data_IF_193209093871
#
_entry.id   IF_193209093871
#
_cell.length_a   1.000
_cell.length_b   1.000
_cell.length_c   1.000
_cell.angle_alpha   90.00
_cell.angle_beta   90.00
_cell.angle_gamma   90.00
#
_symmetry.space_group_name_H-M   'P 1'
#
loop_
_entity.id
_entity.type
_entity.pdbx_description
1 polymer ?
#
# COMPACT_ATOMS: atom_id res chain seq x y z
N UNK A 1 -4.70 -39.78 11.86
CA UNK A 1 -4.34 -39.27 10.11
C UNK A 1 -3.82 -37.61 10.20
N UNK A 2 -2.69 -37.98 9.76
CA UNK A 2 -2.21 -36.30 9.60
C UNK A 2 -2.53 -35.61 8.21
N UNK A 3 -3.32 -35.17 8.70
CA UNK A 3 -4.17 -34.08 7.70
C UNK A 3 -2.80 -33.15 7.32
N UNK A 4 -2.51 -33.27 5.97
CA UNK A 4 -1.32 -32.52 5.04
C UNK A 4 -1.45 -31.30 5.26
N UNK A 5 -1.47 -29.80 5.80
CA UNK A 5 -1.71 -28.61 5.87
C UNK A 5 -1.74 -28.26 4.16
N UNK A 6 -3.33 -27.27 4.36
CA UNK A 6 -3.25 -26.63 3.03
C UNK A 6 -2.09 -26.09 2.50
N UNK A 7 -1.93 -26.20 1.34
CA UNK A 7 -1.01 -24.81 0.43
C UNK A 7 -1.96 -23.65 0.75
N UNK A 8 -0.94 -22.78 0.88
CA UNK A 8 -1.11 -21.28 1.53
C UNK A 8 -1.08 -20.36 0.79
N UNK A 9 -0.85 -20.52 -0.47
CA UNK A 9 -0.28 -19.40 -1.75
C UNK A 9 -1.13 -20.39 -3.44
N UNK A 10 -1.62 -19.40 -3.77
CA UNK A 10 -2.02 -19.16 -4.89
C UNK A 10 -1.47 -18.17 -6.15
N UNK A 11 -0.63 -18.99 -7.25
CA UNK A 11 -0.51 -17.64 -8.15
C UNK A 11 -1.39 -17.81 -9.46
N UNK A 12 -2.01 -16.58 -9.20
CA UNK A 12 -2.35 -15.84 -10.42
C UNK A 12 -1.91 -14.93 -11.46
N UNK A 13 -2.02 -14.94 -13.28
CA UNK A 13 -1.31 -13.82 -13.35
C UNK A 13 -2.38 -13.76 -14.72
N UNK A 14 -1.76 -12.50 -15.18
CA UNK A 14 -2.93 -11.84 -16.35
C UNK A 14 -1.78 -12.46 -18.05
N UNK A 15 -2.87 -12.55 -19.13
CA UNK A 15 -2.17 -13.08 -20.16
C UNK A 15 -1.26 -13.45 -20.58
N UNK A 16 -0.60 -12.05 -20.60
CA UNK A 16 0.98 -12.16 -21.07
C UNK A 16 1.99 -12.76 -19.83
N UNK A 17 1.41 -12.46 -18.38
CA UNK A 17 2.54 -13.03 -17.94
C UNK A 17 2.14 -14.34 -17.24
N UNK A 18 0.58 -15.31 -17.66
CA UNK A 18 0.54 -16.50 -17.25
C UNK A 18 1.96 -17.34 -18.86
N UNK A 19 1.91 -16.25 -19.91
CA UNK A 19 2.39 -16.97 -21.16
C UNK A 19 3.93 -17.29 -21.04
N UNK A 20 4.63 -16.20 -20.44
CA UNK A 20 6.12 -15.97 -19.72
C UNK A 20 5.97 -17.30 -19.42
N UNK A 21 5.38 -17.53 -17.76
CA UNK A 21 5.63 -18.66 -17.01
C UNK A 21 5.66 -19.84 -17.48
N UNK A 22 4.87 -20.17 -18.42
CA UNK A 22 4.63 -21.04 -18.67
C UNK A 22 5.88 -21.54 -19.55
N UNK A 23 6.55 -20.47 -20.48
CA UNK A 23 7.83 -20.95 -21.55
C UNK A 23 8.66 -20.96 -20.37
N UNK A 24 8.80 -20.06 -19.42
CA UNK A 24 10.47 -19.70 -18.63
C UNK A 24 10.48 -20.48 -17.30
N UNK A 25 9.15 -20.06 -16.97
CA UNK A 25 8.99 -20.25 -15.23
C UNK A 25 9.37 -18.64 -14.75
N UNK A 26 9.36 -18.52 -13.60
CA UNK A 26 9.54 -16.92 -12.77
C UNK A 26 10.99 -17.03 -12.17
N UNK A 27 11.76 -15.98 -12.36
CA UNK A 27 13.02 -15.89 -12.04
C UNK A 27 13.08 -14.17 -11.50
N UNK A 28 13.78 -13.62 -10.62
CA UNK A 28 13.95 -12.76 -10.14
C UNK A 28 14.21 -11.37 -11.17
N UNK A 29 15.03 -12.09 -11.94
CA UNK A 29 15.52 -10.98 -13.05
C UNK A 29 14.44 -10.99 -14.05
N UNK A 30 13.35 -11.29 -13.92
CA UNK A 30 12.30 -10.78 -14.73
C UNK A 30 11.31 -10.07 -14.25
N UNK A 31 11.92 -9.19 -13.24
CA UNK A 31 10.39 -8.45 -12.13
C UNK A 31 11.38 -7.33 -12.27
N UNK A 32 10.40 -6.07 -13.12
CA UNK A 32 10.41 -4.84 -12.62
C UNK A 32 9.54 -3.95 -11.50
N UNK A 33 8.76 -4.32 -10.55
CA UNK A 33 8.12 -3.49 -9.84
C UNK A 33 7.57 -4.38 -8.95
N UNK A 34 7.55 -3.94 -7.66
CA UNK A 34 6.53 -4.71 -6.81
C UNK A 34 6.00 -3.84 -6.00
N UNK A 35 4.67 -4.07 -6.29
CA UNK A 35 3.13 -3.02 -5.44
C UNK A 35 2.91 -4.00 -4.48
N UNK A 36 2.66 -2.64 -3.55
CA UNK A 36 2.19 -3.36 -2.14
C UNK A 36 0.64 -2.76 -1.43
N UNK A 37 -0.67 -3.26 -1.80
CA UNK A 37 -1.68 -2.41 -1.59
C UNK A 37 -1.72 -2.04 -0.12
N UNK A 38 -2.73 -1.07 -0.12
CA UNK A 38 -3.38 -0.54 1.07
C UNK A 38 -4.19 -1.74 1.61
N UNK A 39 -4.25 -1.94 2.93
CA UNK A 39 -5.30 -3.19 3.41
C UNK A 39 -5.34 -2.97 4.96
N UNK A 40 -4.74 -2.13 5.87
CA UNK A 40 -4.23 -1.94 7.17
C UNK A 40 -3.64 -3.71 7.34
N UNK A 41 -4.61 -4.15 8.32
CA UNK A 41 -4.41 -5.15 9.24
C UNK A 41 -3.63 -6.53 8.30
N UNK A 42 -4.76 -6.37 7.19
CA UNK A 42 -4.52 -7.61 5.85
C UNK A 42 -2.95 -7.67 5.18
N UNK A 43 -2.43 -6.65 5.39
CA UNK A 43 -1.02 -6.41 5.08
C UNK A 43 -0.15 -7.47 6.20
N UNK A 44 -0.67 -7.81 7.39
CA UNK A 44 -0.03 -8.58 8.42
C UNK A 44 0.61 -10.05 7.80
N UNK A 45 -0.75 -10.53 6.99
CA UNK A 45 -0.54 -11.38 6.30
C UNK A 45 0.67 -11.91 5.61
N UNK A 46 1.37 -10.70 5.06
CA UNK A 46 2.23 -11.25 3.96
C UNK A 46 3.60 -11.04 4.46
N UNK A 47 3.86 -10.74 6.11
CA UNK A 47 5.34 -11.05 6.37
C UNK A 47 5.84 -12.00 6.12
N UNK A 48 5.62 -12.97 6.23
CA UNK A 48 6.88 -14.21 5.81
C UNK A 48 6.26 -14.03 4.81
N UNK A 49 5.80 -13.94 4.01
CA UNK A 49 5.80 -13.84 1.98
C UNK A 49 7.14 -12.86 1.86
N UNK A 50 6.83 -11.22 2.51
CA UNK A 50 7.72 -10.36 2.14
C UNK A 50 9.35 -11.05 2.82
N UNK A 51 9.55 -11.50 3.84
CA UNK A 51 10.58 -12.14 4.54
C UNK A 51 11.19 -12.93 3.65
N UNK A 52 10.26 -13.77 2.63
CA UNK A 52 11.07 -14.59 1.66
C UNK A 52 11.72 -13.95 0.64
N UNK A 53 10.60 -13.12 0.26
CA UNK A 53 10.90 -12.82 -1.32
C UNK A 53 12.17 -11.77 -1.19
N UNK A 54 12.15 -10.54 -0.36
CA UNK A 54 13.13 -9.94 -0.18
C UNK A 54 14.55 -10.13 0.19
N UNK A 55 14.28 -10.69 1.34
CA UNK A 55 15.30 -11.61 2.17
C UNK A 55 15.62 -13.28 1.78
N UNK A 56 15.16 -13.47 0.77
CA UNK A 56 16.03 -15.40 0.06
C UNK A 56 15.85 -14.71 -1.55
N UNK A 57 14.46 -14.88 -2.24
CA UNK A 57 14.30 -15.04 -3.79
C UNK A 57 14.80 -14.27 -4.49
N UNK A 58 14.41 -12.89 -3.92
CA UNK A 58 14.51 -11.34 -4.86
C UNK A 58 16.51 -11.17 -4.35
N UNK A 59 17.39 -12.10 -3.65
CA UNK A 59 18.41 -11.53 -3.12
C UNK A 59 19.66 -11.77 -4.40
N UNK A 60 18.97 -13.39 -5.39
CA UNK A 60 19.41 -13.91 -6.34
C UNK A 60 19.77 -12.80 -7.32
N UNK A 61 19.55 -11.63 -7.44
CA UNK A 61 19.43 -10.42 -8.25
C UNK A 61 19.92 -9.28 -7.89
N UNK A 62 21.01 -8.57 -9.00
CA UNK A 62 20.85 -7.04 -8.78
C UNK A 62 20.31 -5.53 -9.34
N UNK A 63 19.75 -6.14 -10.10
CA UNK A 63 18.61 -5.01 -11.77
C UNK A 63 17.89 -4.38 -10.30
N UNK A 64 17.66 -3.24 -11.08
CA UNK A 64 16.91 -1.76 -10.44
C UNK A 64 15.19 -3.08 -10.23
N UNK A 65 14.63 -2.92 -8.80
CA UNK A 65 13.21 -3.14 -8.78
C UNK A 65 12.62 -1.82 -8.13
N UNK A 66 11.35 -1.22 -8.82
CA UNK A 66 10.41 -0.30 -8.27
C UNK A 66 9.29 -0.66 -7.03
N UNK A 67 9.42 -0.64 -5.50
CA UNK A 67 8.56 -0.78 -4.99
C UNK A 67 7.50 -0.03 -4.65
N UNK A 68 6.51 -0.27 -4.77
CA UNK A 68 5.11 0.99 -5.30
C UNK A 68 4.27 0.50 -3.86
N UNK A 69 3.89 1.49 -3.05
CA UNK A 69 3.41 1.42 -2.39
C UNK A 69 1.85 2.39 -1.02
N UNK A 70 0.76 1.76 -0.83
CA UNK A 70 -0.03 2.72 -0.51
C UNK A 70 -0.25 2.18 1.18
N UNK A 71 -0.33 3.09 2.02
CA UNK A 71 -0.96 2.52 3.71
C UNK A 71 0.26 1.74 4.06
N UNK A 72 -0.49 0.66 5.01
CA UNK A 72 0.43 -0.26 5.28
C UNK A 72 1.55 -0.92 4.53
N UNK A 73 1.17 -1.18 2.78
CA UNK A 73 1.93 -1.76 1.48
C UNK A 73 2.79 -0.61 1.51
N UNK A 74 3.12 0.75 1.73
CA UNK A 74 4.51 1.44 1.85
C UNK A 74 4.98 1.11 2.80
N UNK A 75 4.83 0.68 3.91
CA UNK A 75 5.82 0.42 5.49
C UNK A 75 6.42 -0.84 5.06
N UNK A 76 5.16 -1.86 4.77
CA UNK A 76 5.91 -2.76 4.21
C UNK A 76 6.94 -2.57 3.15
N UNK A 77 7.17 -1.91 1.76
CA UNK A 77 7.70 -1.73 1.44
C UNK A 77 9.19 -0.63 1.48
N UNK A 78 8.99 0.44 2.40
CA UNK A 78 9.86 1.04 2.91
C UNK A 78 11.34 -0.33 4.13
N UNK A 79 10.71 -0.68 4.54
CA UNK A 79 11.12 -1.96 5.47
C UNK A 79 12.06 -2.83 4.39
N UNK A 80 11.64 -3.03 3.15
CA UNK A 80 12.46 -4.16 2.76
C UNK A 80 14.05 -3.39 1.98
N UNK A 81 13.82 -1.98 2.11
CA UNK A 81 15.18 -0.95 2.62
C UNK A 81 16.42 -0.76 3.24
N UNK A 82 15.89 -1.96 4.56
CA UNK A 82 16.35 -1.81 5.60
C UNK A 82 17.66 -2.61 5.53
N UNK A 83 19.14 -2.78 6.18
CA UNK A 83 20.14 -3.57 6.06
C UNK A 83 19.59 -5.36 6.63
N UNK A 84 18.97 -5.07 7.23
CA UNK A 84 18.04 -6.46 8.27
C UNK A 84 16.86 -5.92 7.93
N UNK A 85 16.70 -6.44 6.62
CA UNK A 85 14.49 -6.33 6.34
C UNK A 85 14.23 -7.43 6.98
N UNK A 86 14.60 -8.67 7.34
CA UNK A 86 13.79 -9.53 7.92
C UNK A 86 13.20 -8.99 9.75
N UNK A 87 14.28 -8.60 10.10
CA UNK A 87 13.95 -8.05 11.44
C UNK A 87 12.92 -6.59 11.59
N UNK A 88 13.22 -5.85 10.16
CA UNK A 88 12.30 -4.71 10.28
C UNK A 88 10.79 -5.04 9.96
N UNK A 89 10.58 -6.15 9.53
CA UNK A 89 9.34 -6.65 8.58
C UNK A 89 8.98 -6.87 9.97
N UNK A 90 9.60 -8.24 11.25
CA UNK A 90 9.07 -8.74 11.86
C UNK A 90 8.74 -7.40 13.05
N UNK A 91 9.57 -6.35 13.23
CA UNK A 91 9.19 -5.31 14.18
C UNK A 91 8.29 -4.24 13.47
N UNK A 92 7.52 -4.14 12.60
CA UNK A 92 6.48 -3.62 12.05
C UNK A 92 5.48 -4.33 12.25
N UNK A 93 5.45 -5.75 12.22
CA UNK A 93 4.49 -6.24 12.55
C UNK A 93 3.78 -6.55 13.98
N UNK A 94 5.43 -6.16 14.58
CA UNK A 94 4.85 -6.22 16.42
C UNK A 94 4.78 -5.05 16.35
N UNK A 95 5.38 -3.83 16.37
CA UNK A 95 4.49 -2.27 16.59
C UNK A 95 2.98 -2.35 16.36
N UNK A 96 2.91 -2.79 14.56
CA UNK A 96 1.23 -2.78 14.95
C UNK A 96 0.47 -3.06 15.68
N UNK A 97 0.92 -4.66 15.63
CA UNK A 97 0.16 -5.64 16.39
C UNK A 97 0.21 -5.08 18.22
N UNK A 98 0.77 -4.21 18.66
CA UNK A 98 0.63 -4.11 20.14
C UNK A 98 0.99 -2.58 20.33
N UNK A 99 0.01 -1.92 19.41
CA UNK A 99 0.10 -0.64 19.10
C UNK A 99 -1.46 -0.73 20.56
N UNK A 100 -0.81 1.17 21.50
CA UNK A 100 -1.14 0.89 23.02
C UNK A 100 -2.16 2.61 22.47
N UNK A 101 -2.83 2.76 22.69
CA UNK A 101 -3.86 3.75 23.17
C UNK A 101 -4.28 4.56 24.10
N UNK A 102 -3.68 5.92 24.55
CA UNK A 102 -3.97 6.51 25.62
C UNK A 102 -5.33 7.34 25.59
N UNK A 103 -6.35 6.02 26.32
CA UNK A 103 -7.63 6.46 26.30
C UNK A 103 -8.44 6.17 27.54
N UNK A 104 -9.18 6.77 28.11
CA UNK A 104 -9.86 6.22 29.30
C UNK A 104 -10.82 4.84 28.66
N UNK A 105 -10.70 3.46 29.96
CA UNK A 105 -11.17 2.06 30.06
C UNK A 105 -12.58 2.31 29.32
N UNK A 106 -12.71 1.52 28.42
CA UNK A 106 -13.83 1.37 27.63
C UNK A 106 -14.01 2.06 25.67
N UNK A 107 -13.37 3.37 25.98
CA UNK A 107 -13.19 4.24 24.94
C UNK A 107 -12.44 3.91 23.81
N UNK A 108 -13.03 4.40 22.92
CA UNK A 108 -12.14 4.35 21.48
C UNK A 108 -10.87 5.60 21.14
N UNK A 109 -9.91 5.51 20.94
CA UNK A 109 -8.95 6.43 20.61
C UNK A 109 -9.58 7.51 19.54
N UNK A 110 -9.09 8.94 19.74
CA UNK A 110 -10.10 9.37 18.55
C UNK A 110 -8.65 9.72 17.46
N UNK A 111 -9.17 10.75 16.46
CA UNK A 111 -8.17 10.90 15.16
C UNK A 111 -6.75 11.20 15.99
N UNK A 112 -6.74 12.01 16.69
CA UNK A 112 -5.67 12.94 17.16
C UNK A 112 -4.58 11.75 17.93
N UNK A 113 -5.45 10.91 18.61
CA UNK A 113 -4.61 9.77 19.13
C UNK A 113 -4.06 8.43 18.59
N UNK A 114 -4.72 8.26 17.56
CA UNK A 114 -4.58 6.93 16.46
C UNK A 114 -3.29 7.74 15.48
N UNK A 115 -3.37 9.06 15.53
CA UNK A 115 -2.52 9.94 14.21
C UNK A 115 -0.92 9.66 15.31
N UNK A 116 -1.23 10.21 16.74
CA UNK A 116 0.19 10.13 17.41
C UNK A 116 0.74 9.08 17.60
N UNK A 117 0.29 7.78 18.06
CA UNK A 117 0.46 6.24 17.73
C UNK A 117 1.38 5.89 16.53
N UNK A 118 0.31 6.21 15.31
CA UNK A 118 1.06 6.21 13.78
C UNK A 118 2.36 6.89 13.96
N UNK A 119 2.57 7.87 13.97
CA UNK A 119 3.74 8.97 14.24
C UNK A 119 4.81 7.93 14.66
N UNK A 120 4.36 7.80 16.55
CA UNK A 120 5.93 6.92 17.20
C UNK A 120 6.57 5.61 16.21
N UNK A 121 5.16 4.76 16.09
CA UNK A 121 5.49 3.93 15.24
C UNK A 121 6.60 4.17 13.86
N UNK A 122 6.04 4.86 13.12
CA UNK A 122 6.78 5.21 12.31
C UNK A 122 8.33 6.05 12.43
N UNK A 123 8.62 6.84 13.56
CA UNK A 123 9.68 7.17 13.85
C UNK A 123 10.65 5.76 14.60
N UNK A 124 10.05 5.40 15.44
CA UNK A 124 10.66 4.00 15.91
C UNK A 124 11.18 3.45 14.60
N UNK A 125 10.60 3.03 13.67
CA UNK A 125 10.56 2.10 12.50
C UNK A 125 11.78 3.09 11.64
N UNK A 126 11.46 4.14 11.28
CA UNK A 126 12.08 4.79 10.24
C UNK A 126 13.36 6.06 10.35
N UNK A 127 12.79 6.47 12.09
CA UNK A 127 13.14 7.88 12.29
C UNK A 127 14.90 7.67 11.92
N UNK A 128 15.26 8.69 11.46
CA UNK A 128 17.02 8.82 11.64
C UNK A 128 17.38 8.02 10.55
N UNK A 129 16.93 7.56 9.75
CA UNK A 129 17.41 6.36 8.58
C UNK A 129 16.90 6.58 7.34
N UNK A 130 16.52 8.13 7.07
CA UNK A 130 15.68 8.25 5.91
C UNK A 130 16.88 8.43 4.67
N UNK A 131 18.02 8.92 4.74
CA UNK A 131 18.81 9.24 3.86
C UNK A 131 19.32 8.01 3.24
N UNK A 132 19.70 6.82 4.76
CA UNK A 132 19.86 5.43 4.56
C UNK A 132 19.34 4.66 3.39
N UNK A 133 17.96 4.47 4.15
CA UNK A 133 17.03 3.65 3.07
C UNK A 133 16.99 4.13 1.68
N UNK A 134 17.13 6.10 1.17
CA UNK A 134 16.88 6.41 -0.18
C UNK A 134 18.15 5.86 -0.56
N UNK A 135 18.89 5.53 0.13
CA UNK A 135 20.37 5.64 -0.70
C UNK A 135 20.34 4.08 -1.20
N UNK A 136 19.64 2.88 -0.85
CA UNK A 136 19.62 1.74 -1.20
C UNK A 136 20.00 1.28 -2.70
N UNK A 137 20.65 0.34 -3.23
CA UNK A 137 21.44 0.08 -3.96
C UNK A 137 20.61 -0.26 -5.41
N UNK A 138 19.36 -0.68 -5.37
CA UNK A 138 18.45 -1.55 -6.29
C UNK A 138 17.05 -1.06 -5.63
N UNK A 139 16.96 -0.57 -4.81
CA UNK A 139 15.19 -0.71 -4.61
C UNK A 139 14.93 0.44 -4.82
N UNK A 140 14.25 1.34 -5.69
CA UNK A 140 13.66 2.62 -5.65
C UNK A 140 11.81 2.73 -4.95
N UNK A 141 11.59 3.23 -3.56
CA UNK A 141 10.35 3.61 -3.65
C UNK A 141 9.58 4.26 -3.77
N UNK A 142 8.76 4.31 -4.22
CA UNK A 142 7.28 5.66 -4.62
C UNK A 142 6.31 5.23 -3.67
N UNK A 143 5.92 6.26 -2.83
CA UNK A 143 4.90 6.18 -1.63
C UNK A 143 3.89 7.20 -2.16
N UNK A 144 2.67 6.22 -2.45
CA UNK A 144 0.93 6.51 -2.55
C UNK A 144 0.71 7.52 -1.99
N UNK A 145 0.26 8.50 -1.83
CA UNK A 145 -0.48 9.62 -0.94
C UNK A 145 -2.12 10.20 -1.68
N UNK A 146 -2.88 10.39 -1.37
CA UNK A 146 -4.30 11.11 -1.54
C UNK A 146 -4.37 12.77 -1.43
N UNK A 147 -3.99 13.37 -1.86
CA UNK A 147 -4.32 15.34 -1.68
C UNK A 147 -5.37 15.15 -1.93
N UNK A 148 -6.28 16.28 -0.78
CA UNK A 148 -7.35 17.05 -0.93
C UNK A 148 -7.20 17.93 -1.95
N UNK A 149 -8.22 18.53 -2.96
CA UNK A 149 -8.34 19.69 -3.74
C UNK A 149 -9.68 20.28 -3.16
N UNK A 150 -9.81 21.40 -3.81
CA UNK A 150 -10.93 22.58 -4.18
C UNK A 150 -11.30 22.73 -2.63
N UNK A 151 -12.39 23.53 -2.52
CA UNK A 151 -12.65 24.35 -1.35
C UNK A 151 -12.99 23.64 -0.17
N UNK A 152 -13.45 22.16 -0.44
CA UNK A 152 -13.61 21.00 0.87
C UNK A 152 -12.84 20.33 1.26
N UNK A 153 -11.77 20.01 0.58
CA UNK A 153 -11.04 18.71 0.74
C UNK A 153 -9.55 19.16 1.21
N UNK A 154 -9.28 20.14 0.78
CA UNK A 154 -7.73 21.36 0.47
C UNK A 154 -7.29 21.44 1.83
N UNK A 155 -8.40 21.23 3.37
CA UNK A 155 -7.62 21.86 4.35
C UNK A 155 -8.87 20.37 5.09
N UNK A 156 -8.30 19.73 6.18
CA UNK A 156 -8.88 18.97 6.84
C UNK A 156 -9.79 19.99 7.69
N UNK A 157 -11.48 19.43 7.97
CA UNK A 157 -12.10 20.41 8.78
C UNK A 157 -13.55 19.69 9.21
N UNK A 158 -13.85 19.75 10.12
CA UNK A 158 -15.49 19.13 10.78
C UNK A 158 -16.58 18.96 10.15
N UNK A 159 -16.67 19.91 9.60
CA UNK A 159 -17.81 19.68 8.20
C UNK A 159 -17.53 19.43 6.73
N UNK A 160 -16.44 20.12 6.47
CA UNK A 160 -15.59 20.21 5.00
C UNK A 160 -15.10 19.22 4.81
N UNK A 161 -14.43 18.39 5.66
CA UNK A 161 -13.92 17.06 5.46
C UNK A 161 -15.20 15.71 4.97
N UNK A 162 -16.61 15.82 6.28
CA UNK A 162 -17.07 14.91 5.68
C UNK A 162 -17.98 15.28 4.53
N UNK A 163 -17.98 16.22 4.28
CA UNK A 163 -19.06 16.73 2.68
C UNK A 163 -17.86 16.99 1.64
N UNK A 164 -16.78 17.04 1.58
CA UNK A 164 -15.77 16.79 0.75
C UNK A 164 -15.55 15.20 -0.02
N UNK A 165 -15.56 14.35 1.25
CA UNK A 165 -15.60 13.05 0.56
C UNK A 165 -17.07 12.54 0.38
N UNK A 166 -18.20 12.49 0.90
CA UNK A 166 -19.55 12.73 0.16
C UNK A 166 -19.51 12.94 -1.35
N UNK A 167 -18.99 14.07 -1.60
CA UNK A 167 -19.08 14.97 -3.13
C UNK A 167 -17.93 13.83 -3.70
N UNK A 168 -17.14 13.55 -3.36
CA UNK A 168 -15.66 12.20 -3.92
C UNK A 168 -16.56 11.11 -4.14
N UNK A 169 -16.89 10.51 -2.62
CA UNK A 169 -18.01 9.17 -3.55
C UNK A 169 -18.91 9.70 -4.88
N UNK A 170 -19.47 10.63 -4.34
CA UNK A 170 -20.76 10.71 -5.88
C UNK A 170 -20.23 11.17 -6.82
N UNK A 171 -18.83 11.24 -7.25
CA UNK A 171 -18.36 11.56 -8.55
C UNK A 171 -17.86 10.29 -8.65
N UNK A 172 -17.09 9.63 -8.20
CA UNK A 172 -16.78 8.43 -8.13
C UNK A 172 -17.39 7.34 -8.85
N UNK A 173 -18.74 7.54 -8.11
CA UNK A 173 -20.16 6.69 -8.69
C UNK A 173 -20.38 6.91 -9.81
N UNK A 174 -20.18 8.62 -10.35
CA UNK A 174 -20.75 8.49 -12.20
C UNK A 174 -19.13 8.51 -12.89
N UNK A 175 -18.17 8.49 -12.76
CA UNK A 175 -16.93 7.87 -12.52
C UNK A 175 -15.61 8.16 -12.09
N UNK A 176 -14.39 6.76 -12.39
CA UNK A 176 -13.74 7.12 -12.07
C UNK A 176 -12.63 8.49 -11.74
N UNK A 177 -13.01 8.40 -12.79
CA UNK A 177 -11.96 9.87 -13.43
C UNK A 177 -12.05 11.16 -13.00
N UNK A 178 -13.64 11.45 -12.17
CA UNK A 178 -14.56 12.41 -11.65
C UNK A 178 -13.87 12.82 -10.40
N UNK A 179 -13.18 11.83 -9.61
CA UNK A 179 -12.48 11.61 -8.29
C UNK A 179 -11.26 12.93 -8.19
N UNK A 180 -10.64 12.80 -9.97
CA UNK A 180 -9.74 13.67 -9.54
C UNK A 180 -10.17 15.60 -9.83
N UNK A 181 -11.02 15.62 -9.33
CA UNK A 181 -11.75 17.02 -8.91
C UNK A 181 -11.93 16.88 -7.81
N UNK A 182 -11.61 16.37 -6.87
CA UNK A 182 -11.84 16.34 -5.26
C UNK A 182 -10.54 15.43 -4.56
N UNK A 183 -9.85 14.94 -5.58
CA UNK A 183 -8.58 14.45 -4.52
C UNK A 183 -7.65 13.98 -5.99
N UNK A 184 -5.91 14.34 -5.33
CA UNK A 184 -5.11 14.56 -6.28
C UNK A 184 -4.04 13.07 -5.83
N UNK A 185 -3.67 12.63 -6.85
CA UNK A 185 -3.00 11.23 -6.66
C UNK A 185 -1.71 12.27 -6.34
N UNK A 186 -0.88 12.11 -5.16
CA UNK A 186 0.79 12.49 -5.03
C UNK A 186 1.39 11.33 -4.68
N UNK A 187 2.23 10.58 -5.85
CA UNK A 187 2.98 10.03 -5.39
C UNK A 187 5.12 10.22 -5.06
N UNK A 188 5.33 10.22 -3.95
CA UNK A 188 6.73 10.71 -3.65
C UNK A 188 7.34 9.46 -3.94
N UNK A 189 8.46 9.94 -5.28
CA UNK A 189 9.09 8.59 -5.72
C UNK A 189 10.46 8.94 -5.67
N UNK A 190 11.23 7.73 -5.23
CA UNK A 190 12.53 7.96 -5.66
C UNK A 190 13.49 8.66 -6.87
N UNK A 191 13.99 9.77 -6.61
CA UNK A 191 14.20 10.09 -7.55
C UNK A 191 15.37 9.74 -8.44
N UNK A 192 16.03 8.57 -8.13
CA UNK A 192 16.83 7.92 -9.17
C UNK A 192 16.59 7.58 -10.62
N UNK A 193 15.45 6.88 -10.71
CA UNK A 193 14.99 6.53 -11.56
C UNK A 193 13.57 6.62 -11.92
N UNK A 194 12.57 6.82 -12.65
CA UNK A 194 11.04 7.39 -13.15
C UNK A 194 10.58 6.19 -12.79
N UNK A 195 9.16 6.22 -12.39
CA UNK A 195 8.50 5.69 -11.86
C UNK A 195 7.63 4.64 -13.42
N UNK A 196 8.40 3.10 -13.59
CA UNK A 196 7.93 2.69 -14.79
C UNK A 196 6.92 2.37 -15.22
N UNK A 197 6.03 3.51 -14.73
CA UNK A 197 4.04 2.98 -15.41
C UNK A 197 3.70 4.19 -15.27
N UNK A 198 3.05 4.66 -16.31
CA UNK A 198 2.54 6.02 -16.76
C UNK A 198 1.19 5.99 -15.87
N UNK A 199 1.02 7.24 -15.82
CA UNK A 199 -0.10 7.92 -14.37
C UNK A 199 -1.35 8.46 -14.64
N UNK A 200 -1.46 8.75 -16.23
CA UNK A 200 -2.40 9.57 -17.06
C UNK A 200 -3.60 9.25 -17.07
N UNK A 201 -4.24 8.77 -15.74
CA UNK A 201 -5.70 8.39 -15.83
C UNK A 201 -6.48 8.97 -14.41
N UNK A 202 -5.45 9.53 -13.97
CA UNK A 202 -6.00 10.13 -12.72
C UNK A 202 -4.72 11.85 -12.45
N UNK A 203 -5.88 12.81 -11.63
CA UNK A 203 -5.07 13.64 -11.90
C UNK A 203 -3.67 13.53 -10.68
N UNK A 204 -2.60 13.71 -11.14
CA UNK A 204 -1.28 12.94 -10.76
C UNK A 204 -0.34 13.85 -10.39
N UNK A 205 0.23 14.40 -8.99
CA UNK A 205 1.67 14.67 -8.76
C UNK A 205 2.38 13.60 -8.91
N UNK A 206 3.80 13.84 -9.35
CA UNK A 206 5.10 13.21 -8.64
C UNK A 206 5.95 14.26 -7.94
N UNK A 207 6.77 13.01 -6.95
CA UNK A 207 7.08 14.76 -6.17
C UNK A 207 8.37 13.55 -5.73
N UNK A 208 9.64 14.21 -6.22
CA UNK A 208 11.24 13.32 -5.64
C UNK A 208 11.03 13.42 -4.06
N UNK A 209 11.40 12.23 -3.89
CA UNK A 209 11.29 11.55 -2.14
C UNK A 209 12.84 12.18 -2.00
N UNK A 210 12.90 12.58 -0.65
CA UNK A 210 13.81 12.89 0.01
C UNK A 210 14.07 12.53 1.72
N UNK A 211 14.90 12.82 2.48
CA UNK A 211 15.05 12.75 3.83
C UNK A 211 13.81 13.68 4.62
N UNK A 212 13.23 14.34 3.77
CA UNK A 212 12.68 15.63 4.88
C UNK A 212 10.97 15.36 4.74
N UNK A 213 10.83 14.44 3.14
CA UNK A 213 9.36 14.19 3.26
C UNK A 213 9.30 12.34 3.41
N UNK A 214 10.35 11.66 3.59
CA UNK A 214 10.03 10.41 3.61
C UNK A 214 8.85 9.82 4.62
N UNK A 215 9.24 10.51 5.92
CA UNK A 215 8.58 9.58 7.02
C UNK A 215 6.88 10.90 6.79
N UNK A 216 6.89 12.10 6.77
CA UNK A 216 5.35 12.38 6.44
C UNK A 216 4.73 11.92 5.25
N UNK A 217 5.73 11.66 4.24
CA UNK A 217 4.75 10.58 3.16
C UNK A 217 4.11 9.41 3.58
N UNK A 218 4.88 8.47 4.33
CA UNK A 218 4.77 7.29 4.82
C UNK A 218 3.56 7.66 5.47
N UNK A 219 3.30 8.53 6.76
CA UNK A 219 2.68 8.83 7.86
C UNK A 219 1.40 8.77 7.05
N UNK A 220 1.27 10.04 5.52
CA UNK A 220 0.31 10.45 5.09
C UNK A 220 -0.70 8.95 4.08
N UNK A 221 0.78 8.11 3.55
CA UNK A 221 0.11 7.22 2.84
C UNK A 221 -0.87 6.17 3.86
N UNK A 222 -0.91 6.20 4.96
CA UNK A 222 -1.83 5.68 6.11
C UNK A 222 -3.06 6.04 6.53
N UNK A 223 -2.91 7.40 6.54
CA UNK A 223 -3.97 8.61 7.01
C UNK A 223 -5.29 7.88 6.61
N UNK A 224 -6.25 7.27 7.16
CA UNK A 224 -7.34 7.11 6.89
C UNK A 224 -8.15 8.39 7.02
N UNK A 225 -9.52 8.94 6.52
CA UNK A 225 -10.45 9.48 6.62
C UNK A 225 -11.17 8.96 7.72
N UNK A 226 -11.33 9.89 8.88
CA UNK A 226 -12.16 10.01 9.97
C UNK A 226 -11.31 8.73 10.90
N UNK A 227 -10.49 8.17 10.89
CA UNK A 227 -9.69 7.36 11.71
C UNK A 227 -8.39 7.56 12.00
N UNK A 228 -7.67 9.08 11.27
CA UNK A 228 -6.40 9.60 11.35
C UNK A 228 -6.83 11.04 11.05
N UNK A 229 -5.84 11.99 11.41
CA UNK A 229 -5.76 13.08 10.98
C UNK A 229 -4.85 13.24 9.79
N UNK A 230 -5.58 14.14 8.62
CA UNK A 230 -4.49 14.57 7.58
C UNK A 230 -3.14 14.93 7.95
N UNK A 231 -2.04 14.37 7.16
CA UNK A 231 -0.74 15.23 6.86
C UNK A 231 -0.81 16.42 6.05
N UNK A 232 -0.29 17.29 6.50
CA UNK A 232 -0.52 18.77 5.74
C UNK A 232 1.07 18.84 5.51
N UNK A 233 1.03 19.99 4.26
CA UNK A 233 1.86 20.21 3.32
C UNK A 233 3.46 19.74 3.54
N UNK A 234 3.01 18.53 3.46
CA UNK A 234 4.43 17.58 2.57
C UNK A 234 5.39 18.22 2.08
N UNK A 235 6.61 18.54 2.57
CA UNK A 235 7.80 19.10 2.18
C UNK A 235 8.15 18.73 0.59
N UNK A 236 8.27 19.37 -0.13
CA UNK A 236 8.27 19.67 -2.05
C UNK A 236 6.82 19.24 -2.42
N UNK A 237 6.29 18.41 -2.25
CA UNK A 237 4.66 18.52 -2.36
C UNK A 237 3.55 19.70 -2.51
N UNK A 238 2.66 19.30 -3.22
CA UNK A 238 1.88 20.70 -3.32
C UNK A 238 0.79 20.64 -2.28
N UNK A 239 0.79 21.87 -1.65
CA UNK A 239 0.07 22.50 -0.31
C UNK A 239 -1.05 22.18 -0.06
N UNK A 240 -1.46 21.56 0.90
CA UNK A 240 -3.01 21.02 1.40
C UNK A 240 -3.47 19.87 2.28
N UNK A 241 -4.14 19.28 2.42
CA UNK A 241 -4.40 18.22 3.43
C UNK A 241 -4.02 16.51 2.55
N UNK A 242 -2.90 15.63 2.73
CA UNK A 242 -2.54 14.44 2.65
C UNK A 242 -3.17 13.41 3.52
N UNK A 243 -3.66 12.25 2.44
CA UNK A 243 -4.71 11.02 2.67
C UNK A 243 -4.39 9.61 2.43
N UNK A 244 -4.82 8.50 3.38
CA UNK A 244 -4.33 7.67 2.51
C UNK A 244 -4.37 7.11 1.22
N UNK A 245 -3.28 6.97 0.71
CA UNK A 245 -2.81 6.54 -0.64
C UNK A 245 -4.18 5.82 -1.49
N UNK A 246 -4.36 4.60 -0.90
CA UNK A 246 -5.49 3.46 -1.04
C UNK A 246 -6.76 4.13 -1.70
N UNK A 247 -7.01 5.54 -0.91
CA UNK A 247 -8.53 5.91 -1.16
C UNK A 247 -8.12 6.17 -2.83
N UNK A 248 -7.28 7.10 -3.75
CA UNK A 248 -7.25 6.90 -4.56
C UNK A 248 -6.73 5.73 -5.53
N UNK A 249 -6.04 4.89 -4.90
CA UNK A 249 -5.25 4.10 -5.61
C UNK A 249 -5.08 2.71 -4.26
N UNK A 250 -5.78 1.99 -3.96
CA UNK A 250 -6.12 0.67 -3.22
C UNK A 250 -5.48 -0.28 -2.91
N UNK A 251 -5.92 -1.11 -3.90
CA UNK A 251 -4.88 -2.06 -4.39
C UNK A 251 -3.90 -1.77 -5.52
N UNK A 252 -3.51 -0.39 -5.99
CA UNK A 252 -2.67 0.05 -6.88
C UNK A 252 -2.92 -0.75 -8.45
N UNK A 253 -4.27 -0.72 -8.64
CA UNK A 253 -4.57 -1.19 -9.92
C UNK A 253 -4.30 -0.21 -11.27
N UNK A 254 -3.01 0.02 -11.35
CA UNK A 254 -2.09 0.46 -12.42
C UNK A 254 -2.08 0.18 -13.97
N UNK A 255 -2.06 0.83 -15.23
CA UNK A 255 -1.23 0.63 -16.22
C UNK A 255 -0.56 -0.36 -16.57
N UNK A 256 0.15 -1.51 -15.91
CA UNK A 256 1.75 -2.29 -15.30
C UNK A 256 1.75 -2.54 -17.32
N UNK A 257 0.71 -3.46 -17.76
CA UNK A 257 1.18 -3.80 -19.30
C UNK A 257 1.22 -2.66 -20.33
N UNK A 258 1.47 -1.01 -19.88
CA UNK A 258 2.73 -0.22 -20.49
C UNK A 258 3.65 0.02 -20.56
N UNK A 259 4.42 -0.82 -19.12
CA UNK A 259 5.88 -1.01 -19.13
C UNK A 259 6.36 -1.40 -20.54
N UNK A 260 7.74 -1.35 -20.54
CA UNK A 260 8.32 -1.52 -21.65
C UNK A 260 9.19 -2.77 -21.79
N UNK A 261 9.54 -3.36 -20.18
CA UNK A 261 9.50 -4.40 -20.33
C UNK A 261 9.42 -5.53 -19.01
N UNK A 262 9.41 -6.52 -18.60
CA UNK A 262 9.47 -7.29 -17.32
C UNK A 262 8.27 -7.74 -16.79
N UNK A 263 8.06 -7.86 -15.64
CA UNK A 263 6.94 -8.61 -14.82
C UNK A 263 6.97 -7.61 -13.64
N UNK A 264 5.32 -7.68 -13.34
CA UNK A 264 5.21 -7.32 -12.25
C UNK A 264 4.67 -8.57 -10.96
N UNK A 265 5.50 -8.60 -10.03
CA UNK A 265 5.20 -9.46 -9.08
C UNK A 265 4.30 -9.12 -7.98
N UNK A 266 3.12 -9.53 -7.58
CA UNK A 266 2.13 -8.84 -6.69
C UNK A 266 2.14 -9.59 -5.48
N UNK A 267 2.85 -9.44 -4.18
CA UNK A 267 2.32 -10.07 -2.65
C UNK A 267 1.42 -9.16 -2.18
N UNK A 268 -0.01 -10.36 -2.23
CA UNK A 268 -0.86 -9.23 -1.97
C UNK A 268 -2.20 -10.65 -1.21
N UNK A 269 -2.60 -9.98 -0.24
CA UNK A 269 -3.84 -10.72 0.35
C UNK A 269 -5.04 -11.19 -0.30
N UNK A 270 -5.82 -10.93 -1.58
CA UNK A 270 -6.47 -11.54 -2.43
C UNK A 270 -6.29 -11.64 -3.73
N UNK A 271 -7.16 -11.81 -4.53
CA UNK A 271 -6.71 -12.43 -5.91
C UNK A 271 -7.31 -10.68 -7.14
N UNK A 272 -8.13 -10.33 -6.46
CA UNK A 272 -8.48 -8.88 -6.70
C UNK A 272 -8.25 -8.01 -6.69
N UNK A 273 -7.65 -6.71 -8.18
CA UNK A 273 -6.75 -5.87 -7.81
C UNK A 273 -7.65 -4.87 -7.83
N UNK A 274 -8.43 -3.99 -6.87
CA UNK A 274 -10.00 -3.46 -6.88
C UNK A 274 -8.89 -1.82 -7.30
N UNK A 275 -9.40 -0.79 -7.99
CA UNK A 275 -8.59 0.34 -7.99
C UNK A 275 -8.80 1.34 -6.68
N UNK A 276 -9.83 2.02 -6.59
CA UNK A 276 -9.96 2.74 -5.49
C UNK A 276 -10.44 2.21 -4.10
N UNK A 277 -10.45 2.84 -3.00
CA UNK A 277 -11.10 2.39 -1.53
C UNK A 277 -12.79 2.64 -2.04
N UNK A 278 -12.93 3.84 -2.43
CA UNK A 278 -14.54 3.37 -2.72
C UNK A 278 -14.89 2.95 -3.57
N UNK A 279 -14.07 2.03 -4.40
CA UNK A 279 -14.43 0.80 -5.29
C UNK A 279 -14.69 -0.50 -4.38
N UNK A 280 -14.34 -0.59 -3.31
CA UNK A 280 -14.85 -1.67 -2.42
C UNK A 280 -15.94 -2.98 -2.73
N UNK A 281 -17.05 -1.72 -2.33
CA UNK A 281 -18.17 -2.02 -2.75
C UNK A 281 -18.61 -2.25 -3.97
N UNK A 282 -17.83 -1.67 -5.28
CA UNK A 282 -18.58 -1.64 -6.33
C UNK A 282 -17.78 -3.24 -7.15
N UNK A 283 -18.47 -3.92 -6.79
CA UNK A 283 -18.10 -5.74 -7.40
C UNK A 283 -17.36 -5.56 -9.15
N UNK A 284 -18.34 -4.69 -9.62
CA UNK A 284 -18.85 -4.62 -11.09
C UNK A 284 -16.69 -4.28 -11.27
N UNK A 285 -16.25 -3.30 -10.87
CA UNK A 285 -14.83 -2.94 -10.49
C UNK A 285 -13.72 -3.86 -10.22
N UNK A 286 -13.99 -4.89 -9.77
CA UNK A 286 -13.28 -6.33 -9.58
C UNK A 286 -12.33 -6.73 -10.18
N UNK A 287 -12.80 -6.48 -11.32
CA UNK A 287 -12.55 -7.83 -12.76
C UNK A 287 -11.31 -7.12 -13.22
N UNK A 288 -10.65 -8.11 -13.86
CA UNK A 288 -9.27 -8.37 -14.48
C UNK A 288 -9.58 -7.36 -15.85
N UNK A 289 -8.69 -6.26 -16.02
CA UNK A 289 -8.37 -5.50 -17.30
C UNK A 289 -6.73 -5.54 -17.91
N UNK A 290 -7.27 -5.19 -19.33
CA UNK A 290 -5.42 -5.38 -19.90
C UNK A 290 -4.65 -4.74 -19.29
N UNK A 291 -4.47 -3.54 -18.81
CA UNK A 291 -3.72 -2.76 -17.43
C UNK A 291 -2.64 -4.31 -17.03
N UNK A 292 -3.19 -5.38 -16.29
CA UNK A 292 -2.70 -6.30 -15.59
C UNK A 292 -2.11 -7.29 -16.25
N UNK A 293 -1.83 -7.10 -17.40
CA UNK A 293 -1.76 -8.50 -18.19
C UNK A 293 -0.21 -9.04 -18.15
N UNK A 294 0.87 -8.38 -17.88
CA UNK A 294 2.27 -8.78 -16.78
C UNK A 294 2.16 -8.91 -15.69
N UNK A 295 1.21 -8.80 -14.80
CA UNK A 295 1.13 -9.12 -12.97
C UNK A 295 0.88 -10.77 -13.05
N UNK A 296 1.70 -10.97 -11.99
CA UNK A 296 1.68 -12.26 -11.45
C UNK A 296 1.20 -11.49 -9.65
N UNK A 297 -0.55 -12.30 -9.23
CA UNK A 297 -0.10 -12.00 -7.81
C UNK A 297 -0.05 -13.22 -7.29
N UNK A 298 0.50 -12.96 -6.53
CA UNK A 298 0.80 -14.22 -5.05
C UNK A 298 -0.55 -13.85 -4.24
N UNK A 299 -1.54 -14.60 -3.65
CA UNK A 299 -2.69 -14.76 -2.77
C UNK A 299 -2.70 -15.98 -2.06
N UNK A 300 -3.14 -15.90 -0.54
CA UNK A 300 -3.76 -16.98 0.16
C UNK A 300 -4.73 -17.57 -0.62
N UNK A 301 -5.08 -18.86 -0.35
CA UNK A 301 -5.95 -19.60 -0.57
C UNK A 301 -7.40 -20.11 0.40
N UNK A 302 -8.08 -20.15 -0.30
CA UNK A 302 -9.22 -20.06 0.59
C UNK A 302 -9.02 -20.66 1.59
N UNK A 303 -8.63 -22.11 1.06
CA UNK A 303 -8.77 -23.25 1.86
C UNK A 303 -8.05 -23.25 2.96
N UNK A 304 -6.79 -22.76 2.98
CA UNK A 304 -5.74 -22.12 3.59
C UNK A 304 -6.43 -20.93 5.03
N UNK A 305 -7.34 -19.58 4.18
CA UNK A 305 -7.43 -18.74 5.34
C UNK A 305 -8.86 -19.39 5.98
N UNK A 306 -9.75 -20.43 5.77
CA UNK A 306 -10.15 -21.06 6.41
C UNK A 306 -9.64 -21.72 7.85
N UNK A 307 -8.20 -21.80 7.71
CA UNK A 307 -7.22 -22.43 8.87
C UNK A 307 -7.01 -21.24 10.08
N UNK A 308 -7.23 -20.38 9.33
CA UNK A 308 -6.72 -18.86 10.54
C UNK A 308 -7.74 -19.03 11.99
N UNK A 309 -7.55 -18.49 12.50
CA UNK A 309 -8.55 -17.56 13.79
C UNK A 309 -9.71 -16.74 12.79
N UNK A 310 -10.70 -17.46 13.43
CA UNK A 310 -12.21 -16.93 12.97
C UNK A 310 -12.13 -16.83 11.06
N UNK A 311 -11.60 -17.96 11.02
CA UNK A 311 -11.70 -18.37 9.59
C UNK A 311 -11.86 -16.74 8.36
N UNK A 312 -10.94 -15.70 8.57
CA UNK A 312 -10.69 -14.70 8.33
C UNK A 312 -9.36 -14.85 8.09
N UNK A 313 -8.62 -13.48 7.05
CA UNK A 313 -7.81 -12.36 7.39
C UNK A 313 -7.63 -11.54 8.41
N UNK A 314 -6.60 -10.88 9.06
CA UNK A 314 -7.12 -9.93 9.86
C UNK A 314 -7.59 -8.89 9.33
N UNK A 315 -8.56 -8.14 10.32
CA UNK A 315 -8.86 -6.53 9.86
C UNK A 315 -9.29 -6.01 11.03
N UNK A 316 -9.77 -4.45 10.62
CA UNK A 316 -10.12 -3.72 12.16
C UNK A 316 -11.06 -4.34 13.24
N UNK A 317 -11.73 -5.37 13.16
CA UNK A 317 -12.45 -5.58 14.02
C UNK A 317 -12.00 -6.84 14.94
N UNK A 318 -10.72 -7.04 14.68
CA UNK A 318 -9.94 -8.10 15.61
C UNK A 318 -9.24 -6.58 16.86
N UNK A 319 -9.40 -5.61 16.36
CA UNK A 319 -8.83 -4.74 17.48
C UNK A 319 -9.66 -4.55 18.73
N UNK A 320 -11.42 -4.66 18.22
CA UNK A 320 -11.84 -4.60 19.77
C UNK A 320 -12.26 -6.17 19.99
N UNK A 321 -12.40 -7.12 19.14
CA UNK A 321 -12.32 -8.76 20.15
C UNK A 321 -11.30 -9.15 20.11
N UNK A 322 -9.97 -8.80 20.39
CA UNK A 322 -8.83 -9.27 20.98
C UNK A 322 -8.41 -8.20 21.72
N UNK A 323 -8.96 -7.13 22.52
CA UNK A 323 -8.86 -6.04 23.71
C UNK A 323 -8.26 -6.84 24.91
N UNK A 324 -7.14 -6.24 25.04
CA UNK A 324 -6.29 -6.58 27.01
C UNK A 324 -7.30 -6.60 27.71
#
# INVERSE_FOLDING_TARGET
>A
MSHSRPRALQVYAGPRALAHLRERGLTPADLRVIPAAAGGPKGLVLNGLDRFLFGHWLADSTHTVHLLGASIGAWRMACALKPDLKAALAELAQLYIHQKFNVPEGAWPDAAEVSRVFTELLGAQFGGQEAALLAHPRYRLHVFTSRGQGGLLAREGRWRTPLGYAGAFGANLRARQALGGWLQRVVFSDPRDALPVPLDDFNTASVPLDRHNLAPALQASGSIPFVLKAVHDIPGGPPGAYWDGGITDYHLHLPYAAMGDGLVLYPHFQQAIVPGWLDKGLKRRHGSTPALDNVVVLAPRAEWVATLPNAKLPDRQDFKTYRP
#
